data_IF_033028508899
#
_entry.id   IF_033028508899
#
_cell.length_a   1.000
_cell.length_b   1.000
_cell.length_c   1.000
_cell.angle_alpha   90.00
_cell.angle_beta   90.00
_cell.angle_gamma   90.00
#
_symmetry.space_group_name_H-M   'P 1'
#
loop_
_entity.id
_entity.type
_entity.pdbx_description
1 polymer ?
#
# COMPACT_ATOMS: atom_id res chain seq x y z
N UNK A 1 -25.80 5.50 20.16
CA UNK A 1 -25.14 6.01 20.65
C UNK A 1 -23.54 5.46 21.04
N UNK A 2 -23.79 4.42 22.18
CA UNK A 2 -22.87 3.93 22.39
C UNK A 2 -21.60 3.79 21.35
N UNK A 3 -20.40 4.08 21.80
CA UNK A 3 -19.52 4.29 21.07
C UNK A 3 -18.78 4.64 19.67
N UNK A 4 -19.88 5.81 19.00
CA UNK A 4 -19.45 6.59 18.13
C UNK A 4 -19.31 8.03 19.09
N UNK A 5 -18.16 8.84 18.10
CA UNK A 5 -17.67 9.94 18.41
C UNK A 5 -17.95 10.81 17.47
N UNK A 6 -18.24 11.97 17.66
CA UNK A 6 -18.86 13.11 17.14
C UNK A 6 -17.37 13.70 16.59
N UNK A 7 -17.14 14.07 15.21
CA UNK A 7 -15.80 14.57 14.88
C UNK A 7 -16.40 15.86 13.85
N UNK A 8 -15.64 16.60 14.37
CA UNK A 8 -15.45 17.83 13.05
C UNK A 8 -14.11 18.40 12.55
N UNK A 9 -14.21 17.84 11.20
CA UNK A 9 -13.08 18.00 10.62
C UNK A 9 -13.34 19.14 8.89
N UNK A 10 -12.13 19.69 8.78
CA UNK A 10 -12.14 20.41 7.74
C UNK A 10 -11.86 19.84 6.59
N UNK A 11 -11.98 20.00 5.56
CA UNK A 11 -12.55 19.12 4.26
C UNK A 11 -12.46 20.05 3.10
N UNK A 12 -11.34 20.20 1.92
CA UNK A 12 -11.55 20.57 0.72
C UNK A 12 -13.30 20.64 0.50
N UNK A 13 -13.95 21.52 -0.15
CA UNK A 13 -15.44 21.93 -0.65
C UNK A 13 -15.53 21.02 -2.12
N UNK A 14 -14.45 20.97 -2.64
CA UNK A 14 -14.60 19.72 -3.94
C UNK A 14 -14.91 18.61 -3.83
N UNK A 15 -14.27 18.20 -2.92
CA UNK A 15 -13.57 17.01 -2.07
C UNK A 15 -14.34 16.55 -1.44
N UNK A 16 -15.22 17.06 -0.80
CA UNK A 16 -16.63 16.76 0.34
C UNK A 16 -17.91 16.98 -1.03
N UNK A 17 -17.58 17.61 -1.71
CA UNK A 17 -18.93 17.24 -2.76
C UNK A 17 -19.08 16.32 -3.13
N UNK A 18 -18.00 15.83 -4.24
CA UNK A 18 -17.81 14.67 -4.89
C UNK A 18 -17.80 13.32 -3.83
N UNK A 19 -17.31 13.27 -2.68
CA UNK A 19 -17.36 12.51 -1.62
C UNK A 19 -19.02 12.09 -1.55
N UNK A 20 -19.69 13.25 -1.21
CA UNK A 20 -21.06 13.08 -0.95
C UNK A 20 -22.27 12.65 -1.74
N UNK A 21 -21.69 13.20 -3.49
CA UNK A 21 -22.25 12.51 -4.23
C UNK A 21 -21.98 10.58 -4.42
N UNK A 22 -21.24 10.20 -4.00
CA UNK A 22 -20.75 9.01 -4.18
C UNK A 22 -21.65 8.11 -3.20
N UNK A 23 -21.27 8.82 -1.65
CA UNK A 23 -21.83 8.30 -0.47
C UNK A 23 -23.60 8.14 -0.88
N UNK A 24 -24.16 8.87 -1.14
CA UNK A 24 -25.58 9.58 -1.47
C UNK A 24 -25.84 8.34 -2.26
N UNK A 25 -25.46 7.79 -3.28
CA UNK A 25 -25.88 6.44 -4.14
C UNK A 25 -25.26 5.52 -3.88
N UNK A 26 -25.23 5.19 -3.09
CA UNK A 26 -24.93 4.03 -2.14
C UNK A 26 -25.82 3.70 -0.91
N UNK A 27 -26.16 4.58 0.04
CA UNK A 27 -26.96 4.38 1.23
C UNK A 27 -27.82 6.00 1.70
N UNK A 28 -27.62 6.75 0.80
CA UNK A 28 -28.68 7.92 1.32
C UNK A 28 -27.90 8.73 2.10
N UNK A 29 -28.58 9.89 2.90
CA UNK A 29 -28.19 10.40 4.32
C UNK A 29 -27.41 9.97 5.54
N UNK A 30 -27.58 8.68 5.61
CA UNK A 30 -26.86 7.58 6.53
C UNK A 30 -25.83 7.59 6.52
N UNK A 31 -25.19 7.46 4.83
CA UNK A 31 -24.58 6.61 4.02
C UNK A 31 -22.98 7.72 4.31
N UNK A 32 -23.30 8.78 4.58
CA UNK A 32 -22.28 9.65 4.56
C UNK A 32 -21.49 9.15 5.83
N UNK A 33 -21.82 9.08 7.25
CA UNK A 33 -21.03 8.85 8.06
C UNK A 33 -20.61 7.59 8.00
N UNK A 34 -21.32 6.40 7.53
CA UNK A 34 -20.51 5.36 7.43
C UNK A 34 -19.68 4.92 6.46
N UNK A 35 -19.84 5.99 5.42
CA UNK A 35 -18.53 5.82 4.15
C UNK A 35 -17.84 6.72 4.76
N UNK A 36 -17.52 7.68 5.59
CA UNK A 36 -16.16 8.14 6.22
C UNK A 36 -15.66 7.15 7.45
N UNK A 37 -16.46 6.42 7.77
CA UNK A 37 -16.53 5.07 8.96
C UNK A 37 -15.03 3.82 8.12
N UNK A 38 -16.28 3.39 6.84
CA UNK A 38 -15.28 2.67 6.15
C UNK A 38 -14.05 3.09 5.35
N UNK A 39 -13.89 4.71 4.84
CA UNK A 39 -12.79 5.21 4.59
C UNK A 39 -11.84 4.87 5.81
N UNK A 40 -11.99 5.44 6.70
CA UNK A 40 -11.27 5.25 7.69
C UNK A 40 -10.44 3.94 8.03
N UNK A 41 -11.25 2.83 8.00
CA UNK A 41 -11.42 1.38 8.61
C UNK A 41 -10.12 0.95 7.28
N UNK A 42 -10.25 1.40 6.09
CA UNK A 42 -9.78 0.95 4.87
C UNK A 42 -8.39 1.81 5.03
N UNK A 43 -8.22 2.60 5.07
CA UNK A 43 -7.06 3.58 5.42
C UNK A 43 -6.04 2.68 6.62
N UNK A 44 -7.04 2.57 7.79
CA UNK A 44 -6.61 1.49 8.87
C UNK A 44 -6.14 0.04 8.94
N UNK A 45 -6.85 -0.81 7.64
CA UNK A 45 -6.61 -2.12 7.43
C UNK A 45 -5.27 -2.11 6.89
N UNK A 46 -4.37 -1.60 6.34
CA UNK A 46 -3.30 -1.75 5.69
C UNK A 46 -2.10 -1.46 6.32
N UNK A 47 -2.36 -0.67 7.97
CA UNK A 47 -1.22 -0.44 8.55
C UNK A 47 -1.84 -1.82 9.54
N UNK A 48 -2.64 -2.45 9.72
CA UNK A 48 -3.38 -3.52 10.50
C UNK A 48 -2.60 -4.30 10.30
N UNK A 49 -3.13 -4.85 8.80
CA UNK A 49 -2.29 -5.96 8.03
C UNK A 49 -0.93 -6.34 8.08
N UNK A 50 -0.57 -4.60 7.66
CA UNK A 50 1.64 -4.87 8.18
C UNK A 50 1.78 -5.16 8.82
N UNK A 51 1.30 -4.32 10.54
CA UNK A 51 1.61 -4.51 11.61
C UNK A 51 1.30 -6.69 12.38
N UNK A 52 0.57 -6.37 11.95
CA UNK A 52 -0.07 -8.36 12.02
C UNK A 52 1.28 -9.16 11.52
N UNK A 53 1.27 -8.77 10.55
CA UNK A 53 2.37 -9.75 9.09
C UNK A 53 3.79 -9.56 10.18
N UNK A 54 4.15 -8.12 10.37
CA UNK A 54 5.30 -8.14 11.23
C UNK A 54 5.80 -8.88 12.55
N UNK A 55 4.72 -8.74 13.14
CA UNK A 55 4.91 -9.76 14.50
C UNK A 55 4.19 -11.31 13.94
N UNK A 56 4.20 -11.68 13.62
CA UNK A 56 4.28 -13.33 12.35
C UNK A 56 5.18 -13.26 11.84
N UNK A 57 6.40 -12.50 11.61
CA UNK A 57 7.82 -12.47 11.37
C UNK A 57 8.20 -12.89 12.49
N UNK A 58 9.01 -14.31 11.92
CA UNK A 58 9.64 -14.87 13.17
C UNK A 58 11.07 -14.41 12.95
N UNK A 59 11.48 -13.92 14.37
CA UNK A 59 12.27 -12.91 14.82
C UNK A 59 13.92 -13.45 13.64
N UNK A 60 14.00 -14.94 12.89
CA UNK A 60 15.41 -15.18 12.01
C UNK A 60 14.64 -14.70 10.72
N UNK A 61 13.40 -14.11 10.18
CA UNK A 61 13.80 -13.81 9.06
C UNK A 61 13.72 -12.43 9.05
N UNK A 62 14.35 -11.69 10.18
CA UNK A 62 14.25 -9.96 10.01
C UNK A 62 15.81 -9.80 9.32
N UNK A 63 16.64 -10.45 9.26
CA UNK A 63 17.60 -11.14 8.64
C UNK A 63 17.73 -11.57 7.05
N UNK A 64 16.98 -11.22 6.02
CA UNK A 64 17.31 -12.05 4.85
C UNK A 64 18.74 -11.72 4.41
N UNK A 65 19.80 -12.46 4.67
CA UNK A 65 21.16 -12.13 4.17
C UNK A 65 21.01 -12.64 2.56
N UNK A 66 20.88 -11.81 1.56
CA UNK A 66 20.89 -11.71 0.47
C UNK A 66 22.17 -12.29 -0.26
N UNK A 67 23.12 -13.45 -0.06
CA UNK A 67 23.61 -13.86 -0.42
C UNK A 67 24.06 -14.17 -2.02
N UNK A 68 25.27 -13.36 -2.76
CA UNK A 68 25.08 -13.71 -3.88
C UNK A 68 25.34 -14.68 -4.21
N UNK A 69 24.12 -15.85 -5.12
CA UNK A 69 24.68 -17.14 -5.66
C UNK A 69 25.53 -17.23 -6.80
N UNK A 70 27.00 -17.56 -7.09
CA UNK A 70 27.09 -17.66 -8.16
C UNK A 70 26.54 -18.45 -9.40
N UNK A 71 26.30 -18.16 -10.41
CA UNK A 71 25.70 -19.23 -11.24
C UNK A 71 27.00 -20.02 -11.15
N UNK A 72 26.19 -21.81 -11.60
CA UNK A 72 26.95 -23.08 -11.37
C UNK A 72 28.00 -22.77 -13.13
N UNK A 73 27.44 -22.40 -13.92
CA UNK A 73 27.50 -22.37 -15.35
C UNK A 73 28.67 -21.26 -15.69
N UNK A 74 29.79 -21.46 -16.33
CA UNK A 74 30.61 -20.18 -16.73
C UNK A 74 29.58 -18.74 -17.38
N UNK A 75 29.26 -18.02 -17.00
CA UNK A 75 28.57 -17.02 -17.45
C UNK A 75 29.66 -15.64 -17.88
N UNK A 76 30.42 -15.78 -18.99
CA UNK A 76 31.16 -14.73 -19.36
C UNK A 76 29.80 -13.55 -20.09
N UNK A 77 29.26 -12.66 -19.14
CA UNK A 77 28.93 -11.64 -19.21
C UNK A 77 29.23 -10.26 -19.78
N UNK A 78 31.06 -10.65 -19.86
CA UNK A 78 31.71 -9.30 -20.40
C UNK A 78 31.93 -9.25 -22.01
N UNK A 79 32.16 -10.75 -23.01
CA UNK A 79 31.95 -10.42 -24.19
C UNK A 79 30.43 -10.02 -24.84
N UNK A 80 29.53 -10.23 -24.14
CA UNK A 80 28.07 -9.94 -24.61
C UNK A 80 28.05 -8.51 -24.71
N UNK A 81 28.65 -7.77 -23.04
CA UNK A 81 28.83 -6.31 -22.65
C UNK A 81 29.08 -5.58 -22.98
N UNK A 82 30.49 -6.08 -23.71
CA UNK A 82 31.33 -5.54 -24.64
C UNK A 82 30.56 -5.37 -26.44
N UNK A 83 30.63 -6.77 -27.00
CA UNK A 83 29.52 -6.26 -27.91
C UNK A 83 28.53 -5.06 -27.95
N UNK A 84 27.71 -5.08 -27.29
CA UNK A 84 27.04 -4.08 -26.96
C UNK A 84 27.11 -2.86 -26.66
N UNK A 85 28.35 -2.58 -25.96
CA UNK A 85 28.88 -0.95 -25.87
C UNK A 85 29.12 -0.83 -26.90
N UNK A 86 30.20 -1.48 -27.82
CA UNK A 86 31.02 -1.27 -29.03
C UNK A 86 29.65 -0.99 -30.00
N UNK A 87 28.51 -1.72 -30.46
CA UNK A 87 27.00 -1.25 -30.97
C UNK A 87 26.57 -0.14 -30.38
N UNK A 88 26.85 0.31 -29.56
CA UNK A 88 25.93 1.89 -29.09
C UNK A 88 26.90 2.97 -29.70
N UNK A 89 28.18 2.74 -30.43
CA UNK A 89 28.49 3.75 -31.05
C UNK A 89 28.27 4.07 -32.13
#
# INVERSE_FOLDING_TARGET
>A
MTGKIKTSILIDENLWKKFKIKANVEDGLKGVSKAVEEALEEELSDSTVAKALENMVPATLRTIEVVPVQPKVKTSSGKVVRELRDSAT
#
